data_IF_196234975341
#
_entry.id   IF_196234975341
#
_cell.length_a   1.000
_cell.length_b   1.000
_cell.length_c   1.000
_cell.angle_alpha   90.00
_cell.angle_beta   90.00
_cell.angle_gamma   90.00
#
_symmetry.space_group_name_H-M   'P 1'
#
loop_
_entity.id
_entity.type
_entity.pdbx_description
1 polymer ?
#
# COMPACT_ATOMS: atom_id res chain seq x y z
N UNK A 1 -14.07 -21.41 -25.58
CA UNK A 1 -13.01 -20.26 -25.14
C UNK A 1 -12.92 -20.09 -23.45
N UNK A 2 -12.09 -21.12 -22.96
CA UNK A 2 -12.23 -20.33 -21.43
C UNK A 2 -11.54 -19.44 -21.23
N UNK A 3 -12.41 -18.56 -21.21
CA UNK A 3 -12.00 -17.06 -20.08
C UNK A 3 -11.18 -17.41 -19.00
N UNK A 4 -9.91 -17.57 -18.90
CA UNK A 4 -9.23 -17.45 -17.49
C UNK A 4 -9.42 -16.13 -17.04
N UNK A 5 -9.87 -16.31 -15.77
CA UNK A 5 -10.47 -15.99 -14.61
C UNK A 5 -9.55 -14.50 -14.73
N UNK A 6 -9.89 -13.07 -14.10
CA UNK A 6 -8.97 -12.04 -14.54
C UNK A 6 -7.86 -12.16 -13.22
N UNK A 7 -6.81 -12.06 -13.48
CA UNK A 7 -5.38 -11.88 -12.36
C UNK A 7 -5.49 -10.43 -11.68
N UNK A 8 -6.73 -10.54 -11.06
CA UNK A 8 -6.64 -9.48 -10.12
C UNK A 8 -5.47 -8.97 -8.85
N UNK A 9 -4.57 -9.92 -8.53
CA UNK A 9 -3.53 -9.40 -8.05
C UNK A 9 -2.35 -8.00 -9.16
N UNK A 10 -2.34 -9.34 -10.24
CA UNK A 10 -1.84 -8.16 -11.11
C UNK A 10 -2.26 -7.15 -11.28
N UNK A 11 -3.99 -6.85 -11.61
CA UNK A 11 -4.48 -5.57 -11.82
C UNK A 11 -4.26 -4.47 -11.01
N UNK A 12 -4.12 -5.25 -9.50
CA UNK A 12 -3.95 -4.12 -8.25
C UNK A 12 -2.34 -3.57 -7.90
N UNK A 13 -1.50 -4.42 -8.57
CA UNK A 13 -0.32 -3.95 -8.47
C UNK A 13 0.43 -3.15 -9.65
N UNK A 14 -0.45 -3.46 -10.91
CA UNK A 14 -0.26 -2.58 -12.09
C UNK A 14 -0.97 -0.65 -11.55
N UNK A 15 -1.90 -1.33 -11.22
CA UNK A 15 -2.37 0.38 -10.32
C UNK A 15 -1.86 0.68 -8.77
N UNK A 16 -0.92 -0.06 -8.81
CA UNK A 16 -0.15 0.65 -7.78
C UNK A 16 1.22 1.38 -8.48
N UNK A 17 1.63 0.50 -9.15
CA UNK A 17 2.62 0.89 -10.10
C UNK A 17 2.50 2.27 -10.42
N UNK A 18 0.95 2.60 -11.16
CA UNK A 18 1.00 3.73 -11.86
C UNK A 18 0.68 4.89 -10.64
N UNK A 19 0.36 4.95 -9.71
CA UNK A 19 0.29 5.87 -8.63
C UNK A 19 1.83 5.70 -8.22
N UNK A 20 2.91 4.82 -7.68
CA UNK A 20 3.75 5.18 -7.27
C UNK A 20 4.35 5.63 -8.10
N UNK A 21 4.50 5.69 -9.82
CA UNK A 21 5.81 6.33 -10.90
C UNK A 21 5.03 7.75 -11.20
N UNK A 22 5.50 8.52 -10.08
CA UNK A 22 5.07 10.06 -9.80
C UNK A 22 5.13 10.88 -11.03
N UNK A 23 6.29 10.55 -11.72
CA UNK A 23 6.53 11.71 -12.84
C UNK A 23 6.30 10.73 -13.92
N UNK A 24 5.81 9.74 -14.31
CA UNK A 24 5.14 8.98 -15.37
C UNK A 24 6.21 9.00 -16.55
N UNK A 25 7.32 8.30 -15.98
CA UNK A 25 8.27 7.97 -16.89
C UNK A 25 8.48 6.45 -17.10
N UNK A 26 7.29 5.84 -16.47
CA UNK A 26 6.97 4.64 -17.08
C UNK A 26 7.89 3.35 -16.35
N UNK A 27 9.05 3.77 -15.16
CA UNK A 27 9.42 2.96 -14.10
C UNK A 27 9.53 3.60 -12.75
N UNK A 28 9.21 3.30 -11.80
CA UNK A 28 9.81 2.82 -10.39
C UNK A 28 10.92 3.11 -9.78
N UNK A 29 11.45 4.20 -9.86
CA UNK A 29 13.08 4.50 -8.55
C UNK A 29 12.72 4.46 -7.02
N UNK A 30 14.02 4.94 -6.33
CA UNK A 30 13.71 5.54 -5.15
C UNK A 30 12.67 6.72 -5.18
N UNK A 31 13.26 7.48 -6.10
CA UNK A 31 12.74 8.87 -6.25
C UNK A 31 11.84 8.74 -5.78
N UNK A 32 10.44 7.76 -6.74
CA UNK A 32 9.20 8.03 -6.70
C UNK A 32 8.63 6.97 -4.72
N UNK A 33 9.70 6.39 -4.56
CA UNK A 33 9.13 6.21 -3.32
C UNK A 33 9.11 7.11 -1.94
N UNK A 34 10.27 7.95 -2.51
CA UNK A 34 10.89 8.99 -1.18
C UNK A 34 9.51 9.91 -1.43
N UNK A 35 8.96 10.49 -2.88
CA UNK A 35 7.60 11.12 -3.01
C UNK A 35 6.55 10.90 -2.34
N UNK A 36 6.08 9.34 -2.19
CA UNK A 36 5.08 8.69 -1.25
C UNK A 36 5.16 9.02 0.14
N UNK A 37 6.49 9.00 0.77
CA UNK A 37 6.73 8.80 1.96
C UNK A 37 6.25 9.98 2.59
N UNK A 38 6.78 11.30 1.28
CA UNK A 38 7.05 12.78 1.37
C UNK A 38 4.86 12.90 1.87
N UNK A 39 4.66 12.51 1.13
CA UNK A 39 2.59 12.38 1.15
C UNK A 39 2.11 12.38 2.23
N UNK A 40 2.91 10.87 2.97
CA UNK A 40 2.80 10.18 4.26
C UNK A 40 2.73 11.44 5.22
N UNK A 41 3.59 12.07 4.77
CA UNK A 41 4.66 12.82 6.29
C UNK A 41 3.28 13.99 6.02
N UNK A 42 3.36 15.01 4.60
CA UNK A 42 2.44 15.71 4.59
C UNK A 42 0.94 15.99 4.69
N UNK A 43 0.29 14.64 4.82
CA UNK A 43 -1.23 13.93 4.57
C UNK A 43 -1.46 14.08 6.26
N UNK A 44 -0.64 13.62 7.41
CA UNK A 44 -0.59 13.74 8.42
C UNK A 44 0.29 14.81 9.55
N UNK A 45 0.79 15.50 8.97
CA UNK A 45 1.79 16.58 9.05
C UNK A 45 2.60 16.07 10.57
N UNK A 46 3.65 15.11 9.92
CA UNK A 46 4.78 14.76 10.98
C UNK A 46 5.19 15.53 10.92
N UNK A 47 5.59 15.95 12.68
CA UNK A 47 6.98 16.26 12.35
C UNK A 47 8.21 15.58 12.69
N UNK A 48 9.48 16.62 12.33
CA UNK A 48 10.69 15.52 11.96
C UNK A 48 11.38 14.94 12.95
N UNK A 49 10.55 15.05 14.00
CA UNK A 49 11.42 14.32 15.20
C UNK A 49 10.32 12.93 15.64
N UNK A 50 9.02 12.75 14.74
CA UNK A 50 7.66 12.38 14.77
C UNK A 50 8.25 10.42 14.46
N UNK A 51 8.28 9.76 15.36
CA UNK A 51 8.32 8.43 15.40
C UNK A 51 7.81 7.53 14.09
N UNK A 52 6.77 8.45 13.81
CA UNK A 52 6.06 7.78 12.68
C UNK A 52 6.76 7.82 11.24
N UNK A 53 7.41 9.34 11.29
CA UNK A 53 7.81 9.78 9.73
C UNK A 53 9.13 8.90 9.67
N UNK A 54 9.78 8.33 10.91
CA UNK A 54 10.85 7.79 10.16
C UNK A 54 10.50 6.35 10.10
N UNK A 55 9.36 5.35 10.88
CA UNK A 55 9.02 4.49 10.66
C UNK A 55 8.01 3.83 9.01
N UNK A 56 7.38 5.31 9.00
CA UNK A 56 7.56 5.29 7.25
C UNK A 56 8.03 5.33 6.03
N UNK A 57 9.59 5.60 6.10
CA UNK A 57 10.72 6.04 5.77
C UNK A 57 10.99 4.79 6.23
N UNK A 58 12.16 3.73 6.85
CA UNK A 58 12.26 2.80 6.99
C UNK A 58 11.53 2.12 6.56
N UNK A 59 10.72 1.70 6.31
CA UNK A 59 9.67 0.76 6.05
C UNK A 59 9.41 0.72 4.58
N UNK A 60 9.33 1.78 3.93
CA UNK A 60 9.75 1.74 2.25
C UNK A 60 11.31 1.16 1.94
N UNK A 61 12.32 2.00 3.23
CA UNK A 61 13.23 1.59 1.95
C UNK A 61 13.81 0.66 2.28
N UNK A 62 13.17 -0.55 2.81
CA UNK A 62 13.79 -1.82 3.23
C UNK A 62 12.49 -2.40 2.25
N UNK A 63 11.32 -2.24 1.67
CA UNK A 63 10.18 -2.65 0.44
C UNK A 63 10.99 -2.31 -0.82
N UNK A 64 11.75 -1.58 -1.19
CA UNK A 64 12.33 -0.93 -2.15
C UNK A 64 13.34 -2.12 -2.34
N UNK A 65 14.75 -2.16 -1.31
CA UNK A 65 15.78 -2.75 -1.16
C UNK A 65 15.29 -4.92 -1.05
N UNK A 66 14.08 -4.81 -0.86
CA UNK A 66 13.22 -6.41 -1.50
C UNK A 66 12.96 -6.19 -3.15
N UNK A 67 12.40 -5.46 -3.68
CA UNK A 67 12.08 -5.48 -4.50
C UNK A 67 13.21 -5.38 -5.69
N UNK A 68 14.05 -4.51 -5.43
CA UNK A 68 15.63 -4.70 -5.93
C UNK A 68 16.22 -5.95 -6.09
N UNK A 69 15.93 -6.67 -5.21
CA UNK A 69 16.70 -7.73 -4.39
C UNK A 69 16.15 -9.04 -5.57
N UNK A 70 14.73 -9.43 -5.64
CA UNK A 70 13.96 -9.96 -6.50
C UNK A 70 14.42 -9.57 -7.73
N UNK A 71 13.94 -8.23 -8.18
CA UNK A 71 13.65 -7.91 -10.14
C UNK A 71 15.40 -8.07 -10.40
N UNK A 72 16.32 -8.08 -9.56
CA UNK A 72 17.38 -7.69 -10.11
C UNK A 72 18.22 -6.87 -11.00
N UNK A 73 17.43 -5.52 -11.60
CA UNK A 73 17.03 -5.03 -12.59
C UNK A 73 18.72 -4.34 -12.87
N UNK A 74 18.75 -4.28 -14.10
CA UNK A 74 19.95 -3.17 -14.63
C UNK A 74 19.61 -1.89 -14.15
N UNK A 75 20.92 -1.89 -13.30
CA UNK A 75 20.56 -0.47 -12.41
C UNK A 75 19.51 -0.55 -11.20
N UNK A 76 19.01 0.91 -11.19
CA UNK A 76 18.27 0.78 -9.98
C UNK A 76 16.48 1.55 -10.26
N UNK A 77 16.13 1.11 -11.43
CA UNK A 77 14.68 1.16 -12.06
C UNK A 77 14.02 0.33 -12.12
N UNK A 78 12.85 0.27 -11.72
CA UNK A 78 12.16 -1.15 -12.25
C UNK A 78 11.06 -0.31 -13.31
N UNK A 79 11.16 -1.35 -14.29
CA UNK A 79 9.68 -1.27 -15.40
C UNK A 79 7.92 -2.13 -14.58
N UNK A 80 7.56 -1.65 -15.29
CA UNK A 80 6.11 -2.18 -14.51
C UNK A 80 5.93 -3.53 -14.19
N UNK A 81 6.64 -4.44 -15.31
CA UNK A 81 6.70 -5.65 -15.49
C UNK A 81 7.49 -5.96 -14.22
N UNK A 82 9.02 -5.80 -14.45
CA UNK A 82 9.65 -5.87 -13.14
C UNK A 82 8.75 -5.93 -11.47
N UNK A 83 8.12 -4.87 -11.88
CA UNK A 83 7.72 -4.34 -10.16
C UNK A 83 7.09 -4.82 -9.81
N UNK A 84 5.57 -5.73 -11.24
CA UNK A 84 4.61 -6.63 -10.90
C UNK A 84 5.25 -8.23 -9.91
N UNK A 85 6.33 -8.25 -10.86
CA UNK A 85 7.07 -9.62 -11.08
C UNK A 85 7.82 -10.04 -9.22
N UNK A 86 8.26 -8.54 -9.05
CA UNK A 86 9.41 -8.22 -8.04
C UNK A 86 8.33 -8.27 -6.81
N UNK A 87 7.42 -7.52 -6.58
CA UNK A 87 6.00 -7.65 -5.64
C UNK A 87 5.67 -9.24 -5.19
N UNK A 88 4.92 -9.89 -6.55
CA UNK A 88 4.77 -11.19 -6.12
C UNK A 88 5.54 -12.25 -5.23
N UNK A 89 7.25 -11.88 -5.69
CA UNK A 89 8.09 -12.48 -5.27
C UNK A 89 8.33 -12.22 -3.80
N UNK A 90 8.55 -10.61 -3.52
CA UNK A 90 8.75 -10.54 -2.43
C UNK A 90 7.64 -10.54 -0.96
N UNK A 91 6.49 -10.51 -1.88
CA UNK A 91 5.06 -10.90 -0.58
C UNK A 91 5.06 -12.31 0.05
N UNK A 92 5.66 -13.43 -0.92
CA UNK A 92 5.93 -14.77 -0.08
C UNK A 92 7.20 -14.93 0.16
N UNK A 93 8.48 -14.33 -0.31
CA UNK A 93 9.45 -14.50 0.87
C UNK A 93 9.20 -13.57 1.87
N UNK A 94 9.62 -14.36 3.16
CA UNK A 94 9.47 -13.43 4.59
C UNK A 94 11.18 -14.11 4.99
N UNK A 95 12.12 -14.40 4.40
CA UNK A 95 13.19 -14.67 4.90
C UNK A 95 13.91 -13.29 5.63
N UNK A 96 13.53 -12.14 5.17
CA UNK A 96 14.73 -10.99 5.67
C UNK A 96 13.30 -9.71 6.00
N UNK A 97 12.57 -9.94 5.30
CA UNK A 97 11.20 -8.71 5.76
C UNK A 97 10.11 -9.47 5.08
N UNK A 98 8.66 -9.45 6.35
CA UNK A 98 7.67 -9.62 5.64
C UNK A 98 6.76 -8.06 5.56
N UNK A 99 7.17 -8.24 4.29
CA UNK A 99 6.58 -6.86 3.34
C UNK A 99 4.99 -6.94 3.56
N UNK A 100 3.98 -7.63 3.55
CA UNK A 100 2.54 -7.34 3.79
C UNK A 100 2.47 -7.15 5.28
N UNK A 101 2.88 -7.90 6.34
CA UNK A 101 3.05 -7.56 7.63
C UNK A 101 3.35 -6.24 7.72
N UNK A 102 4.50 -6.05 7.49
CA UNK A 102 5.36 -4.41 8.05
C UNK A 102 4.62 -3.67 6.86
N UNK A 103 3.88 -3.52 5.74
CA UNK A 103 3.23 -2.98 5.30
C UNK A 103 1.96 -2.62 6.05
N UNK A 104 1.06 -3.85 6.80
CA UNK A 104 -0.06 -3.00 7.51
C UNK A 104 0.32 -2.50 8.46
N UNK A 105 1.32 -2.71 9.19
CA UNK A 105 2.23 -2.25 10.77
C UNK A 105 2.03 -0.91 10.18
N UNK A 106 3.15 -0.61 9.40
CA UNK A 106 3.81 1.03 9.40
C UNK A 106 2.85 2.15 8.75
N UNK A 107 1.54 1.77 7.66
CA UNK A 107 0.46 2.32 7.48
C UNK A 107 -0.23 2.60 8.52
N UNK A 108 -0.62 1.62 9.23
CA UNK A 108 -1.57 1.87 10.17
C UNK A 108 -0.50 2.74 11.59
N UNK A 109 0.35 2.41 11.33
CA UNK A 109 0.60 3.52 12.85
C UNK A 109 0.76 4.59 12.23
N UNK A 110 0.81 5.27 10.68
CA UNK A 110 0.99 6.74 10.56
C UNK A 110 -0.58 7.09 10.23
N UNK A 111 -1.40 6.43 10.05
CA UNK A 111 -3.31 6.73 9.91
C UNK A 111 -3.67 7.33 11.34
N UNK A 112 -2.88 6.26 12.00
CA UNK A 112 -3.63 6.41 13.41
C UNK A 112 -3.01 7.84 14.25
N UNK A 113 -3.66 8.77 13.80
CA UNK A 113 -2.74 10.06 13.88
C UNK A 113 -3.06 10.84 15.75
N UNK A 114 -4.17 9.77 16.21
CA UNK A 114 -4.66 10.59 17.61
C UNK A 114 -3.89 9.43 18.59
N UNK A 115 -3.32 8.70 18.25
CA UNK A 115 -2.71 7.20 18.85
C UNK A 115 -3.73 6.33 19.51
N UNK A 116 -5.15 6.39 19.81
CA UNK A 116 -5.83 5.06 19.82
C UNK A 116 -6.17 4.17 19.65
N UNK A 117 -5.19 3.52 18.51
CA UNK A 117 -4.98 2.32 18.04
C UNK A 117 -6.17 1.85 17.48
N UNK A 118 -7.13 2.61 16.74
CA UNK A 118 -8.14 2.50 15.78
C UNK A 118 -8.13 3.87 14.78
N UNK A 119 -7.98 3.28 13.51
CA UNK A 119 -8.65 4.51 12.44
C UNK A 119 -10.15 5.06 12.24
N UNK A 120 -10.13 6.10 12.25
CA UNK A 120 -11.34 6.57 11.98
C UNK A 120 -11.57 7.12 10.35
N UNK A 121 -12.65 7.13 10.15
CA UNK A 121 -12.97 7.38 8.62
C UNK A 121 -12.36 8.64 8.53
N UNK A 122 -12.29 9.83 9.18
CA UNK A 122 -11.63 10.63 8.39
C UNK A 122 -10.00 10.48 8.36
N UNK A 123 -9.17 9.59 9.20
CA UNK A 123 -8.12 9.25 9.17
C UNK A 123 -7.80 8.03 7.62
N UNK A 124 -8.59 7.72 7.47
CA UNK A 124 -8.36 6.64 6.30
C UNK A 124 -8.56 7.17 5.17
N UNK A 125 -9.66 8.18 4.65
CA UNK A 125 -9.99 8.73 3.99
C UNK A 125 -8.87 9.50 3.33
N UNK A 126 -8.04 10.27 4.66
CA UNK A 126 -6.72 11.00 4.64
C UNK A 126 -5.53 10.18 3.67
N UNK A 127 -5.57 8.63 4.06
CA UNK A 127 -4.79 8.21 3.41
C UNK A 127 -5.44 8.18 2.02
N UNK A 128 -6.51 7.60 2.00
CA UNK A 128 -6.56 7.05 0.15
C UNK A 128 -6.44 8.55 -0.89
N UNK A 129 -6.89 9.70 0.23
CA UNK A 129 -7.43 10.44 -0.86
C UNK A 129 -5.94 11.46 -1.30
N UNK A 130 -5.12 11.99 0.25
CA UNK A 130 -3.72 12.55 -0.07
C UNK A 130 -2.38 11.95 -0.12
N UNK A 131 -2.97 10.55 0.10
CA UNK A 131 -1.25 9.60 -0.45
C UNK A 131 -1.70 8.55 -1.39
N UNK A 132 -3.17 8.21 -2.04
CA UNK A 132 -3.36 7.40 -2.83
C UNK A 132 -3.67 7.85 -3.67
N UNK A 133 -4.52 9.20 -4.04
CA UNK A 133 -5.08 10.29 -4.65
C UNK A 133 -6.25 9.44 -5.27
N UNK A 134 -7.04 8.46 -4.74
CA UNK A 134 -7.91 7.84 -5.05
C UNK A 134 -9.15 8.92 -4.76
N UNK A 135 -10.64 8.88 -5.42
CA UNK A 135 -11.36 9.87 -5.52
C UNK A 135 -12.07 9.23 -4.22
N UNK A 136 -13.18 10.45 -3.53
CA UNK A 136 -13.86 10.40 -2.37
C UNK A 136 -14.70 9.51 -2.39
N UNK A 137 -15.72 9.33 -3.24
CA UNK A 137 -16.32 8.33 -3.31
C UNK A 137 -15.50 6.48 -3.02
N UNK A 138 -14.95 6.58 -4.05
CA UNK A 138 -13.88 4.94 -3.64
C UNK A 138 -13.42 4.93 -2.23
N UNK A 139 -12.80 6.09 -1.67
CA UNK A 139 -12.47 6.29 -0.29
C UNK A 139 -13.56 5.85 0.57
N UNK A 140 -14.56 6.36 0.59
CA UNK A 140 -15.47 6.05 1.21
C UNK A 140 -16.27 4.37 1.54
N UNK A 141 -16.17 4.03 -0.07
CA UNK A 141 -16.83 2.35 0.10
C UNK A 141 -15.68 1.88 0.77
N UNK A 142 -14.18 1.74 0.11
CA UNK A 142 -12.92 1.20 1.13
C UNK A 142 -13.02 1.40 2.17
N UNK A 143 -13.78 2.06 3.40
CA UNK A 143 -13.84 2.56 4.28
C UNK A 143 -15.02 1.29 5.15
N UNK A 144 -15.94 1.19 4.15
CA UNK A 144 -17.08 0.18 4.67
C UNK A 144 -16.93 -0.97 4.97
N UNK A 145 -16.23 -1.34 3.64
CA UNK A 145 -15.41 -2.83 3.35
C UNK A 145 -14.86 -3.28 4.46
N UNK A 146 -13.91 -2.16 4.59
CA UNK A 146 -12.96 -3.09 5.53
C UNK A 146 -13.38 -2.75 7.51
N UNK A 147 -13.89 -1.80 7.77
CA UNK A 147 -14.54 -1.67 9.09
C UNK A 147 -15.74 -3.23 9.02
N UNK A 148 -15.51 -4.37 9.50
CA UNK A 148 -15.77 -5.47 9.15
C UNK A 148 -17.03 -5.78 10.52
N UNK A 149 -16.65 -5.10 11.39
CA UNK A 149 -17.73 -5.34 12.54
C UNK A 149 -18.88 -4.14 12.40
N UNK A 150 -18.50 -2.53 11.77
CA UNK A 150 -19.58 -2.05 11.59
C UNK A 150 -19.33 -0.87 13.07
N UNK A 151 -18.39 -0.83 13.47
CA UNK A 151 -18.17 -0.27 14.75
C UNK A 151 -17.87 1.16 14.28
N UNK A 152 -17.64 1.35 13.24
CA UNK A 152 -17.17 3.06 12.53
C UNK A 152 -16.01 2.98 12.69
N UNK A 153 -15.05 2.42 12.61
CA UNK A 153 -13.36 2.48 12.63
C UNK A 153 -13.23 1.27 12.14
N UNK A 154 -11.65 1.16 11.89
CA UNK A 154 -10.74 0.37 11.51
C UNK A 154 -9.88 0.18 12.48
N UNK A 155 -10.23 -1.28 12.83
CA UNK A 155 -8.81 -1.47 13.74
C UNK A 155 -7.90 -2.03 13.10
N UNK A 156 -6.77 -2.39 13.91
CA UNK A 156 -5.62 -2.62 13.56
C UNK A 156 -5.55 -4.14 12.72
N UNK A 157 -6.01 -5.21 13.32
CA UNK A 157 -6.45 -6.62 12.61
C UNK A 157 -7.11 -6.72 11.29
N UNK A 158 -8.31 -5.64 11.01
CA UNK A 158 -8.77 -5.64 10.25
C UNK A 158 -8.05 -4.95 8.90
N UNK A 159 -7.29 -4.20 8.96
CA UNK A 159 -6.28 -2.84 8.54
C UNK A 159 -5.34 -4.27 7.75
N UNK A 160 -4.76 -5.20 8.51
CA UNK A 160 -3.53 -6.09 8.05
C UNK A 160 -4.54 -7.11 7.95
N UNK A 161 -5.72 -7.73 7.54
CA UNK A 161 -6.17 -8.93 7.12
C UNK A 161 -6.79 -8.14 5.53
N UNK A 162 -6.98 -6.99 5.40
CA UNK A 162 -6.94 -6.21 4.33
C UNK A 162 -5.70 -6.35 3.62
N UNK A 163 -4.81 -5.95 4.13
CA UNK A 163 -3.36 -6.12 3.57
C UNK A 163 -2.85 -7.47 3.34
N UNK A 164 -3.16 -8.15 3.97
CA UNK A 164 -2.98 -9.71 3.55
C UNK A 164 -3.77 -10.48 1.79
N UNK A 165 -5.10 -9.77 2.37
CA UNK A 165 -6.11 -9.54 1.27
C UNK A 165 -5.53 -9.13 -0.73
N UNK A 166 -4.86 -7.91 -0.10
CA UNK A 166 -4.18 -7.42 -1.61
C UNK A 166 -3.51 -7.66 -2.23
N UNK A 167 -2.69 -8.11 -0.88
CA UNK A 167 -1.31 -9.50 -1.84
C UNK A 167 -1.70 -10.56 -2.17
N UNK A 168 -2.55 -11.33 -1.38
CA UNK A 168 -2.79 -12.94 -1.50
C UNK A 168 -4.23 -13.12 -2.30
N UNK A 169 -5.31 -12.06 -2.69
CA UNK A 169 -6.39 -12.59 -2.99
C UNK A 169 -6.78 -12.44 -4.59
N UNK A 170 -7.11 -13.38 -5.33
CA UNK A 170 -7.63 -12.96 -6.26
C UNK A 170 -9.13 -12.48 -6.61
N UNK A 171 -9.80 -12.55 -5.32
CA UNK A 171 -11.45 -11.90 -5.41
C UNK A 171 -11.65 -10.11 -5.26
N UNK A 172 -11.89 -9.99 -6.32
CA UNK A 172 -11.99 -8.50 -6.47
C UNK A 172 -12.89 -8.25 -5.71
N UNK A 173 -13.62 -8.74 -4.43
CA UNK A 173 -14.69 -8.32 -3.88
C UNK A 173 -14.51 -8.44 -2.17
N UNK A 174 -12.76 -8.97 -2.08
CA UNK A 174 -12.43 -8.60 -1.10
C UNK A 174 -12.12 -7.34 -0.53
N UNK A 175 -12.22 -6.79 0.92
CA UNK A 175 -11.71 -5.44 1.60
C UNK A 175 -10.41 -5.11 0.97
N UNK A 176 -9.47 -6.29 1.02
CA UNK A 176 -8.23 -5.72 0.42
C UNK A 176 -8.20 -5.08 -1.10
N UNK A 177 -8.62 -5.80 -1.70
CA UNK A 177 -9.45 -5.43 -3.04
C UNK A 177 -9.27 -4.03 -3.53
N UNK A 178 -9.71 -2.89 -2.28
CA UNK A 178 -10.02 -1.53 -2.24
C UNK A 178 -8.96 -0.61 -1.59
N UNK A 179 -7.53 -1.67 -1.55
CA UNK A 179 -6.87 -1.30 -0.60
C UNK A 179 -6.04 0.20 -0.89
N UNK A 180 -6.03 0.07 -1.86
CA UNK A 180 -5.42 1.40 -2.87
C UNK A 180 -6.29 1.83 -3.70
N UNK A 181 -7.95 1.48 -3.33
CA UNK A 181 -8.66 2.03 -4.47
C UNK A 181 -9.19 0.69 -5.44
N UNK A 182 -10.21 1.05 -5.91
CA UNK A 182 -10.78 0.09 -7.03
C UNK A 182 -9.89 -0.67 -8.13
N UNK A 183 -10.20 -1.49 -8.25
CA UNK A 183 -9.42 -2.41 -9.46
C UNK A 183 -10.42 -2.55 -10.40
#
# INVERSE_FOLDING_TARGET
MTTTAPDVIRLKLERQFDTVDANNDGYVDWSDYQQLVDRFISAYKLGKNDPRAGGIQAFYQMYWQELLRHAQPNGQKLSKEHFIEANRLASVDTSRLNIVEGCGHAIFDCMDANGDNEVSKEEFETFLRKVWQVSQPDAIEAFHRMDLNGDGHISRQEFIRAAREYFYSNDPDTAGSLFFGQV
#
